data_IF_429643819746
#
_entry.id   IF_429643819746
#
_cell.length_a   1.000
_cell.length_b   1.000
_cell.length_c   1.000
_cell.angle_alpha   90.00
_cell.angle_beta   90.00
_cell.angle_gamma   90.00
#
_symmetry.space_group_name_H-M   'P 1'
#
loop_
_entity.id
_entity.type
_entity.pdbx_description
1 polymer ?
#
# COMPACT_ATOMS: atom_id res chain seq x y z
N UNK A 1 14.34 -8.47 15.44
CA UNK A 1 14.01 -7.56 16.52
C UNK A 1 11.99 -7.69 16.26
N UNK A 2 11.08 -7.54 17.18
CA UNK A 2 10.15 -8.22 17.82
C UNK A 2 9.08 -7.11 17.32
N UNK A 3 8.07 -8.06 16.12
CA UNK A 3 7.03 -6.99 16.02
C UNK A 3 6.40 -6.78 17.29
N UNK A 4 5.94 -5.38 17.43
CA UNK A 4 5.18 -4.39 18.16
C UNK A 4 3.59 -5.14 17.84
N UNK A 5 2.99 -5.85 18.41
CA UNK A 5 1.43 -5.83 18.10
C UNK A 5 0.84 -4.91 18.21
N UNK A 6 0.64 -3.51 17.52
CA UNK A 6 -0.61 -2.95 17.89
C UNK A 6 -2.07 -3.35 17.32
N UNK A 7 -3.07 -3.14 18.68
CA UNK A 7 -4.42 -3.67 18.65
C UNK A 7 -4.97 -2.92 17.10
N UNK A 8 -4.42 -1.86 15.78
CA UNK A 8 -5.05 -1.50 15.20
C UNK A 8 -4.69 -0.99 14.08
N UNK A 9 -3.91 -1.76 13.70
CA UNK A 9 -3.57 -1.69 12.42
C UNK A 9 -2.56 -2.73 11.62
N UNK A 10 -3.27 -3.81 11.61
CA UNK A 10 -2.76 -5.19 10.51
C UNK A 10 -2.62 -4.74 9.20
N UNK A 11 -0.93 -4.91 9.15
CA UNK A 11 -0.11 -4.66 7.28
C UNK A 11 -1.38 -5.19 6.40
N UNK A 12 -2.23 -4.95 5.50
CA UNK A 12 -2.55 -6.00 4.97
C UNK A 12 -1.92 -5.98 3.45
N UNK A 13 -1.31 -5.03 2.75
CA UNK A 13 -0.45 -5.80 1.60
C UNK A 13 0.57 -4.39 1.53
N UNK A 14 1.79 -4.99 1.28
CA UNK A 14 3.27 -4.73 1.41
C UNK A 14 4.17 -4.80 0.41
N UNK A 15 3.88 -3.32 -0.43
CA UNK A 15 5.60 -4.06 -1.84
C UNK A 15 6.83 -3.99 -1.36
N UNK A 16 7.35 -5.89 -0.73
CA UNK A 16 8.10 -5.88 -0.49
C UNK A 16 9.83 -5.76 -1.66
N UNK A 17 9.09 -5.68 -2.70
CA UNK A 17 10.19 -5.87 -3.75
C UNK A 17 10.36 -4.43 -4.28
N UNK A 18 9.88 -3.24 -3.99
CA UNK A 18 10.17 -1.62 -4.03
C UNK A 18 10.78 -1.96 -2.92
N UNK A 19 10.89 -1.92 -1.73
CA UNK A 19 12.21 -1.71 -0.59
C UNK A 19 13.63 -3.00 -0.53
N UNK A 20 13.53 -3.59 -1.90
CA UNK A 20 14.58 -4.29 -2.06
C UNK A 20 15.34 -3.31 -3.31
N UNK A 21 14.50 -2.94 -4.14
CA UNK A 21 14.94 -2.65 -5.90
C UNK A 21 15.57 -1.50 -5.40
N UNK A 22 14.73 -0.38 -4.88
CA UNK A 22 15.15 0.67 -4.26
C UNK A 22 15.64 1.52 -3.07
N UNK A 23 15.90 2.60 -3.50
CA UNK A 23 16.50 3.20 -2.01
C UNK A 23 15.40 4.05 -1.71
N UNK A 24 14.70 3.87 -0.76
CA UNK A 24 13.70 5.16 -0.31
C UNK A 24 14.17 6.23 0.30
N UNK A 25 14.40 7.24 0.04
CA UNK A 25 14.84 8.64 0.38
C UNK A 25 14.06 9.05 1.75
N UNK A 26 12.07 9.50 1.24
CA UNK A 26 11.31 9.57 2.16
C UNK A 26 10.09 8.78 1.81
N UNK A 27 9.23 8.82 2.49
CA UNK A 27 7.84 8.29 2.56
C UNK A 27 6.39 8.96 3.04
N UNK A 28 5.89 9.20 2.35
CA UNK A 28 4.63 10.00 2.74
C UNK A 28 3.31 9.31 2.96
N UNK A 29 2.21 9.83 3.62
CA UNK A 29 1.00 9.20 4.04
C UNK A 29 0.15 9.39 3.41
N UNK A 30 -1.00 8.67 2.62
CA UNK A 30 -2.07 9.18 1.40
C UNK A 30 -2.98 8.06 1.83
N UNK A 31 -4.35 8.71 1.73
CA UNK A 31 -5.34 7.96 1.76
C UNK A 31 -6.12 7.43 0.20
N UNK A 32 -6.35 6.14 0.45
CA UNK A 32 -6.42 5.59 -0.86
C UNK A 32 -8.38 5.20 -0.93
N UNK A 33 -9.31 6.38 -1.95
CA UNK A 33 -10.37 5.98 -2.32
C UNK A 33 -10.63 4.57 -2.69
N UNK A 34 -11.62 3.50 -2.07
CA UNK A 34 -11.77 2.54 -2.15
C UNK A 34 -13.08 2.22 -2.50
N UNK A 35 -13.26 1.12 -3.22
CA UNK A 35 -14.86 1.05 -3.50
C UNK A 35 -15.03 -0.35 -2.73
N UNK A 36 -16.32 -1.03 -2.45
CA UNK A 36 -16.61 -2.19 -1.31
C UNK A 36 -15.72 -3.53 -1.72
N UNK A 37 -15.54 -3.62 -2.95
CA UNK A 37 -15.53 -4.74 -3.56
C UNK A 37 -13.67 -4.75 -2.91
N UNK A 38 -13.01 -3.75 -3.47
CA UNK A 38 -11.65 -3.73 -2.90
C UNK A 38 -11.26 -3.60 -1.73
N UNK A 39 -12.25 -2.97 -0.65
CA UNK A 39 -11.62 -3.42 0.02
C UNK A 39 -11.86 -4.65 1.09
N UNK A 40 -13.18 -5.39 0.58
CA UNK A 40 -13.21 -7.49 0.47
C UNK A 40 -11.98 -7.55 0.34
N UNK A 41 -11.25 -7.47 -0.78
CA UNK A 41 -10.19 -8.09 -1.25
C UNK A 41 -8.99 -7.82 0.03
N UNK A 42 -8.55 -6.63 0.23
CA UNK A 42 -7.98 -6.17 0.61
C UNK A 42 -8.31 -7.16 2.15
N UNK A 43 -9.04 -7.09 2.53
CA UNK A 43 -9.55 -7.62 3.97
C UNK A 43 -9.30 -9.06 3.63
N UNK A 44 -9.21 -9.61 2.64
CA UNK A 44 -9.21 -11.38 2.36
C UNK A 44 -7.50 -11.45 2.12
N UNK A 45 -7.31 -10.68 1.87
CA UNK A 45 -5.63 -10.57 1.98
C UNK A 45 -5.11 -11.16 0.50
N UNK A 46 -6.19 -10.88 -0.54
CA UNK A 46 -5.77 -11.56 -1.84
C UNK A 46 -5.09 -10.01 -3.28
N UNK A 47 -5.08 -9.22 -2.58
CA UNK A 47 -4.73 -8.04 -3.15
C UNK A 47 -3.32 -7.78 -3.13
N UNK A 48 -2.81 -7.72 -4.42
CA UNK A 48 -1.18 -7.98 -4.91
C UNK A 48 -0.32 -5.74 -5.21
N UNK A 49 0.01 -5.74 -5.20
CA UNK A 49 0.42 -3.98 -4.61
C UNK A 49 2.18 -3.89 -5.16
N UNK A 50 2.39 -5.26 -5.89
CA UNK A 50 4.41 -5.13 -6.15
C UNK A 50 4.29 -4.81 -7.52
N UNK A 51 3.50 -4.67 -8.27
CA UNK A 51 4.00 -4.19 -9.57
C UNK A 51 3.23 -2.99 -9.85
N UNK A 52 2.76 -2.09 -8.86
CA UNK A 52 1.89 -0.85 -8.96
C UNK A 52 2.95 0.07 -8.91
N UNK A 53 2.55 1.21 -9.22
CA UNK A 53 3.52 2.91 -9.06
C UNK A 53 2.10 3.65 -9.12
N UNK A 54 2.52 5.05 -8.22
CA UNK A 54 1.85 5.73 -8.39
C UNK A 54 2.27 6.74 -9.74
N UNK A 55 1.27 7.69 -10.03
CA UNK A 55 1.07 8.09 -11.22
C UNK A 55 0.35 9.36 -10.61
N UNK A 56 1.03 10.81 -10.81
CA UNK A 56 0.46 12.18 -10.86
C UNK A 56 -0.37 12.41 -11.80
N UNK A 57 -1.97 12.67 -11.83
CA UNK A 57 -2.32 12.83 -13.06
C UNK A 57 -3.96 13.66 -12.49
N UNK A 58 -3.34 15.13 -13.39
CA UNK A 58 -4.79 15.79 -13.18
C UNK A 58 -4.44 16.89 -11.63
N UNK A 59 -3.36 17.03 -11.19
CA UNK A 59 -2.85 17.21 -9.73
C UNK A 59 -3.71 16.30 -8.85
N UNK A 60 -3.82 15.34 -9.31
CA UNK A 60 -4.23 14.07 -8.14
C UNK A 60 -3.50 13.04 -8.03
N UNK A 61 -2.72 12.44 -6.99
CA UNK A 61 -2.31 10.69 -6.78
C UNK A 61 -3.07 9.74 -7.14
N UNK A 62 -3.23 8.68 -8.04
CA UNK A 62 -3.45 7.52 -9.00
C UNK A 62 -2.32 6.40 -8.69
N UNK A 63 -3.33 5.57 -7.78
CA UNK A 63 -2.37 4.62 -7.85
C UNK A 63 -2.86 3.32 -8.84
N UNK A 64 -1.43 2.97 -9.56
CA UNK A 64 -2.01 2.05 -10.79
C UNK A 64 -1.39 0.75 -10.44
#
# INVERSE_FOLDING_TARGET
MSKVKSTNGKVIAENRKARFSYAIEDTIEAGLVLTGTEVKSLRLGTANIQESYASMENGEFWLI
#
